data_IF_149185596622
#
_entry.id   IF_149185596622
#
_cell.length_a   1.000
_cell.length_b   1.000
_cell.length_c   1.000
_cell.angle_alpha   90.00
_cell.angle_beta   90.00
_cell.angle_gamma   90.00
#
_symmetry.space_group_name_H-M   'P 1'
#
loop_
_entity.id
_entity.type
_entity.pdbx_description
1 polymer ?
#
# COMPACT_ATOMS: atom_id res chain seq x y z
N UNK A 1 0.84 20.97 -15.38
CA UNK A 1 1.09 19.75 -16.24
C UNK A 1 2.04 18.76 -14.61
N UNK A 2 0.57 17.24 -14.12
CA UNK A 2 1.10 17.27 -13.08
C UNK A 2 2.57 15.84 -13.09
N UNK A 3 3.36 16.67 -12.34
CA UNK A 3 4.60 15.63 -12.68
C UNK A 3 3.96 14.69 -11.36
N UNK A 4 3.00 14.31 -10.95
CA UNK A 4 2.84 12.85 -10.04
C UNK A 4 3.60 11.66 -10.13
N UNK A 5 2.90 10.97 -11.82
CA UNK A 5 3.53 10.03 -12.05
C UNK A 5 5.26 9.94 -11.48
N UNK A 6 6.12 10.89 -12.00
CA UNK A 6 7.49 11.01 -11.59
C UNK A 6 7.41 11.18 -9.94
N UNK A 7 7.27 11.78 -9.30
CA UNK A 7 7.17 11.46 -7.76
C UNK A 7 6.41 10.43 -6.92
N UNK A 8 5.69 9.75 -7.78
CA UNK A 8 5.18 8.38 -7.20
C UNK A 8 6.23 7.15 -7.71
N UNK A 9 6.93 7.35 -8.96
CA UNK A 9 8.20 6.30 -9.24
C UNK A 9 9.41 6.62 -7.87
N UNK A 10 9.43 7.57 -7.83
CA UNK A 10 10.28 7.90 -7.07
C UNK A 10 10.37 7.25 -5.85
N UNK A 11 9.41 8.15 -5.16
CA UNK A 11 8.52 7.32 -3.97
C UNK A 11 8.59 5.75 -3.87
N UNK A 12 8.12 5.10 -5.07
CA UNK A 12 8.32 3.36 -4.82
C UNK A 12 9.19 2.58 -4.68
N UNK A 13 10.27 3.31 -6.08
CA UNK A 13 12.09 2.88 -5.78
C UNK A 13 12.34 3.35 -4.19
N UNK A 14 11.85 4.57 -3.61
CA UNK A 14 12.55 4.66 -2.34
C UNK A 14 12.20 3.80 -1.29
N UNK A 15 11.00 3.57 -1.21
CA UNK A 15 10.01 2.74 -0.56
C UNK A 15 10.17 1.10 -1.17
N UNK A 16 10.55 0.45 -2.30
CA UNK A 16 10.89 -0.39 -2.06
C UNK A 16 12.66 -1.04 -1.87
N UNK A 17 13.24 -0.04 -1.67
CA UNK A 17 14.95 0.06 -0.55
C UNK A 17 14.29 -0.24 0.84
N UNK A 18 13.60 0.79 1.63
CA UNK A 18 13.37 0.86 2.84
C UNK A 18 12.43 -0.31 3.35
N UNK A 19 11.32 -1.32 2.21
CA UNK A 19 10.64 -2.54 2.83
C UNK A 19 11.19 -3.48 3.37
N UNK A 20 12.95 -3.19 3.37
CA UNK A 20 13.75 -4.18 3.97
C UNK A 20 14.71 -3.75 5.07
N UNK A 21 14.71 -2.62 4.83
CA UNK A 21 15.74 -1.49 5.70
C UNK A 21 15.38 -1.20 6.89
N UNK A 22 15.72 -0.80 7.70
CA UNK A 22 15.31 0.26 8.88
C UNK A 22 14.61 -0.70 10.01
N UNK A 23 14.02 0.01 10.69
CA UNK A 23 13.03 0.01 12.45
C UNK A 23 11.75 -0.72 11.94
N UNK A 24 10.90 -1.54 12.14
CA UNK A 24 9.77 -2.20 11.75
C UNK A 24 8.31 -1.36 12.04
N UNK A 25 8.80 -0.31 12.72
CA UNK A 25 7.55 0.72 12.80
C UNK A 25 8.16 1.41 11.26
N UNK A 26 9.32 2.23 10.40
CA UNK A 26 8.89 2.34 9.51
C UNK A 26 8.57 1.30 8.24
N UNK A 27 9.05 0.53 8.09
CA UNK A 27 9.13 -0.95 7.57
C UNK A 27 7.92 -1.16 7.45
N UNK A 28 6.49 -1.13 8.42
CA UNK A 28 5.34 -1.53 8.44
C UNK A 28 4.57 -0.34 7.81
N UNK A 29 4.53 0.78 7.99
CA UNK A 29 4.06 2.27 7.31
C UNK A 29 4.30 2.05 5.41
N UNK A 30 5.03 2.09 5.62
CA UNK A 30 5.91 1.92 4.06
C UNK A 30 5.32 1.00 3.28
N UNK A 31 4.94 -0.49 3.85
CA UNK A 31 4.79 -1.62 3.55
C UNK A 31 2.94 -1.27 3.28
N UNK A 32 2.12 -0.66 4.33
CA UNK A 32 0.71 -0.61 4.38
C UNK A 32 0.60 0.74 3.23
N UNK A 33 1.07 1.47 3.06
CA UNK A 33 0.87 2.43 2.10
C UNK A 33 1.31 2.26 1.02
N UNK A 34 2.11 1.80 0.38
CA UNK A 34 2.83 1.26 -0.98
C UNK A 34 1.30 0.36 -1.33
N UNK A 35 0.81 -0.42 -0.13
CA UNK A 35 -0.05 -1.51 -0.83
C UNK A 35 -1.33 -1.03 -1.03
N UNK A 36 -1.67 -0.01 -0.19
CA UNK A 36 -2.56 0.86 -0.78
C UNK A 36 -2.64 1.59 -2.15
N UNK A 37 -1.45 2.11 -2.71
CA UNK A 37 -1.30 2.56 -3.80
C UNK A 37 -1.50 1.48 -4.53
N UNK A 38 -0.75 0.28 -4.81
CA UNK A 38 -0.97 -0.60 -5.59
C UNK A 38 -2.23 -1.47 -5.94
N UNK A 39 -3.00 -1.41 -4.62
CA UNK A 39 -4.62 -1.63 -4.74
C UNK A 39 -5.57 -0.58 -5.60
N UNK A 40 -5.17 0.69 -5.29
CA UNK A 40 -5.83 2.02 -6.21
C UNK A 40 -5.57 1.91 -7.29
N UNK A 41 -4.30 1.42 -7.83
CA UNK A 41 -3.27 2.20 -9.11
C UNK A 41 -3.23 3.46 -8.97
N UNK A 42 -2.93 4.11 -8.05
CA UNK A 42 -2.51 5.74 -7.41
C UNK A 42 -1.45 5.88 -7.47
N UNK A 43 -0.63 6.61 -8.97
CA UNK A 43 0.58 6.99 -9.23
C UNK A 43 1.25 5.59 -9.81
N UNK A 44 0.75 4.37 -9.66
CA UNK A 44 1.24 3.22 -10.13
C UNK A 44 0.66 2.07 -11.29
N UNK A 45 0.77 1.41 -12.20
CA UNK A 45 -0.17 0.38 -12.18
C UNK A 45 -0.95 -0.73 -11.21
N UNK A 46 -1.75 -0.74 -11.21
CA UNK A 46 -3.53 -1.23 -10.28
C UNK A 46 -2.69 -3.01 -10.28
N UNK A 47 -1.97 -3.03 -8.75
CA UNK A 47 -1.55 -4.76 -8.87
C UNK A 47 -2.04 -5.46 -7.28
N UNK A 48 -3.11 -5.69 -7.59
CA UNK A 48 -4.09 -6.53 -6.29
C UNK A 48 -3.52 -6.86 -5.54
N UNK A 49 -2.32 -8.17 -6.14
CA UNK A 49 -1.88 -9.24 -5.57
C UNK A 49 -1.01 -8.44 -4.94
N UNK A 50 0.03 -7.48 -5.49
CA UNK A 50 1.10 -7.05 -4.68
C UNK A 50 0.51 -6.69 -3.63
N UNK A 51 -0.13 -5.24 -3.81
CA UNK A 51 -0.43 -4.74 -2.90
C UNK A 51 -1.55 -5.79 -1.28
N UNK A 52 -1.85 -6.56 -1.45
CA UNK A 52 -2.48 -7.56 -0.80
C UNK A 52 -1.29 -7.85 0.33
N UNK A 53 -0.21 -8.31 -0.65
CA UNK A 53 0.77 -9.54 -0.47
C UNK A 53 1.24 -8.25 1.26
N UNK A 54 1.43 -6.87 0.70
CA UNK A 54 2.02 -5.85 1.52
C UNK A 54 1.60 -5.41 2.85
N UNK A 55 0.09 -5.50 2.66
CA UNK A 55 -0.94 -5.11 3.64
C UNK A 55 -0.73 -6.25 4.73
N UNK A 56 -0.73 -7.31 4.16
CA UNK A 56 -0.49 -8.38 4.87
C UNK A 56 0.76 -8.57 5.96
N UNK A 57 1.95 -8.13 5.15
CA UNK A 57 3.58 -8.12 5.76
C UNK A 57 3.18 -7.08 6.74
N UNK A 58 2.57 -5.74 6.66
CA UNK A 58 2.45 -4.78 7.42
C UNK A 58 1.85 -5.07 8.95
N UNK A 59 0.70 -6.03 8.66
CA UNK A 59 -0.51 -6.64 9.47
C UNK A 59 0.54 -7.71 10.20
N UNK A 60 1.76 -8.47 9.77
CA UNK A 60 2.60 -9.28 10.33
C UNK A 60 3.56 -8.30 11.34
N UNK A 61 3.49 -7.32 11.24
CA UNK A 61 4.45 -6.19 12.05
C UNK A 61 3.66 -5.39 12.60
N UNK A 62 2.62 -6.04 13.47
CA UNK A 62 2.00 -5.45 14.75
C UNK A 62 0.49 -3.99 14.20
N UNK A 63 1.27 -3.89 12.69
CA UNK A 63 0.12 -2.49 12.07
C UNK A 63 -1.29 -2.50 12.57
N UNK A 64 -1.72 -1.59 13.45
CA UNK A 64 -2.83 -1.22 13.58
C UNK A 64 -4.05 -1.30 12.50
N UNK A 65 -3.54 -0.24 11.48
CA UNK A 65 -4.37 0.28 10.05
C UNK A 65 -4.38 -0.93 9.55
N UNK A 66 -3.62 -1.79 9.10
CA UNK A 66 -3.17 -3.21 8.12
C UNK A 66 -3.83 -3.94 9.00
N UNK A 67 -4.08 -4.61 10.37
CA UNK A 67 -5.26 -5.17 10.90
C UNK A 67 -6.50 -4.96 10.47
N UNK A 68 -7.11 -3.32 10.92
CA UNK A 68 -8.21 -3.21 10.72
C UNK A 68 -8.92 -2.83 8.80
N UNK A 69 -7.67 -2.60 8.31
CA UNK A 69 -8.05 -2.97 6.19
C UNK A 69 -7.93 -4.71 6.26
N UNK A 70 -7.12 -5.24 6.99
CA UNK A 70 -7.35 -6.81 6.51
C UNK A 70 -9.04 -7.29 7.21
N UNK A 71 -9.39 -6.44 8.24
CA UNK A 71 -10.80 -6.96 8.82
C UNK A 71 -11.94 -6.78 8.15
N UNK A 72 -12.20 -5.01 7.71
CA UNK A 72 -13.25 -4.64 7.01
C UNK A 72 -12.91 -4.94 5.04
N UNK A 73 -11.98 -5.60 4.37
CA UNK A 73 -11.96 -5.40 3.27
C UNK A 73 -11.24 -7.12 2.69
N UNK A 74 -9.97 -7.84 3.71
CA UNK A 74 -10.00 -8.83 3.46
C UNK A 74 -10.58 -10.02 3.01
N UNK A 75 -11.50 -10.12 3.45
CA UNK A 75 -12.82 -10.85 2.73
C UNK A 75 -13.23 -10.75 1.31
N UNK A 76 -12.76 -9.42 0.64
CA UNK A 76 -13.44 -9.10 -0.40
C UNK A 76 -12.64 -9.61 -1.45
N UNK A 77 -12.96 -10.13 -2.51
CA UNK A 77 -12.29 -10.46 -4.03
C UNK A 77 -10.92 -9.53 -4.42
N UNK A 78 -11.46 -8.67 -4.11
CA UNK A 78 -10.49 -7.32 -4.83
C UNK A 78 -9.55 -6.48 -3.66
N UNK A 79 -9.86 -7.57 -2.22
CA UNK A 79 -8.72 -6.78 -1.28
C UNK A 79 -8.72 -5.41 -0.27
N UNK A 80 -10.31 -4.67 -0.73
CA UNK A 80 -10.81 -3.59 -1.03
C UNK A 80 -9.94 -2.53 -1.83
N UNK A 81 -9.75 -2.83 -3.18
CA UNK A 81 -9.15 -2.49 -4.41
C UNK A 81 -9.70 -0.84 -4.36
N UNK A 82 -11.24 -1.30 -4.16
CA UNK A 82 -12.51 0.08 -5.23
C UNK A 82 -12.09 1.41 -3.79
N UNK A 83 -12.23 0.78 -2.57
CA UNK A 83 -12.35 1.66 -1.50
C UNK A 83 -10.96 2.15 -1.34
N UNK A 84 -9.47 1.63 -1.53
CA UNK A 84 -8.82 2.08 -1.34
C UNK A 84 -8.67 3.37 -2.98
N UNK A 85 -9.00 3.55 -4.46
CA UNK A 85 -9.28 4.36 -4.99
C UNK A 85 -9.75 5.40 -4.79
N UNK A 86 -11.00 5.04 -3.59
CA UNK A 86 -11.89 6.09 -3.37
C UNK A 86 -11.16 7.09 -2.12
N UNK A 87 -10.15 7.02 -1.18
CA UNK A 87 -9.00 7.15 -0.67
C UNK A 87 -8.11 8.28 -1.98
N UNK A 88 -7.84 7.74 -2.52
CA UNK A 88 -7.20 8.95 -3.75
C UNK A 88 -7.74 9.63 -4.48
N UNK A 89 -9.34 9.64 -4.48
CA UNK A 89 -10.04 10.44 -5.50
C UNK A 89 -10.17 11.61 -4.80
N UNK A 90 -10.13 11.99 -3.47
CA UNK A 90 -10.98 13.13 -2.71
C UNK A 90 -9.68 14.16 -2.68
#
# INVERSE_FOLDING_TARGET
MSNSAKDYEDAFVTYDKIKNEGNDDFKRQVKFKMGLHLLAGAGCEQNTAKGCKLIIEAERLDFVPAKRWAKDHGKKNDYGAKEAKELFSR
#
